data_IF_572511140129
#
_entry.id   IF_572511140129
#
_cell.length_a   1.000
_cell.length_b   1.000
_cell.length_c   1.000
_cell.angle_alpha   90.00
_cell.angle_beta   90.00
_cell.angle_gamma   90.00
#
_symmetry.space_group_name_H-M   'P 1'
#
loop_
_entity.id
_entity.type
_entity.pdbx_description
1 polymer ?
#
# COMPACT_ATOMS: atom_id res chain seq x y z
N UNK A 1 15.52 18.54 -55.71
CA UNK A 1 16.98 18.51 -54.77
C UNK A 1 16.09 18.12 -53.71
N UNK A 2 14.94 18.18 -53.10
CA UNK A 2 14.59 17.63 -51.12
C UNK A 2 13.82 16.90 -50.88
N UNK A 3 13.44 16.17 -51.74
CA UNK A 3 12.52 14.20 -51.53
C UNK A 3 13.29 13.65 -51.57
N UNK A 4 14.36 12.71 -51.49
CA UNK A 4 15.18 11.52 -51.25
C UNK A 4 16.00 11.94 -50.03
N UNK A 5 16.23 13.12 -49.40
CA UNK A 5 16.71 13.47 -47.96
C UNK A 5 16.44 13.01 -46.83
N UNK A 6 14.78 12.93 -46.94
CA UNK A 6 14.03 12.27 -45.64
C UNK A 6 13.88 10.65 -45.64
N UNK A 7 13.86 10.39 -46.95
CA UNK A 7 13.85 8.80 -46.55
C UNK A 7 15.03 8.11 -45.87
N UNK A 8 16.30 8.56 -46.36
CA UNK A 8 17.68 8.73 -46.33
C UNK A 8 17.68 8.56 -44.02
N UNK A 9 16.94 9.79 -43.51
CA UNK A 9 17.24 9.90 -41.96
C UNK A 9 15.96 8.75 -41.46
N UNK A 10 15.25 8.06 -42.10
CA UNK A 10 14.46 7.30 -41.60
C UNK A 10 14.93 5.93 -41.70
N UNK A 11 15.71 5.52 -42.42
CA UNK A 11 16.58 4.32 -42.40
C UNK A 11 17.83 4.19 -41.35
N UNK A 12 18.04 5.34 -41.32
CA UNK A 12 19.28 5.44 -40.01
C UNK A 12 18.70 5.15 -38.89
N UNK A 13 17.94 4.79 -38.19
CA UNK A 13 17.21 5.11 -37.13
C UNK A 13 16.92 3.55 -36.53
N UNK A 14 16.92 2.40 -37.41
CA UNK A 14 16.57 0.50 -37.45
C UNK A 14 17.86 -0.54 -37.37
N UNK A 15 18.82 0.30 -36.96
CA UNK A 15 19.46 -0.82 -36.99
C UNK A 15 20.47 -1.33 -35.29
N UNK A 16 19.82 0.00 -34.36
CA UNK A 16 20.09 -0.56 -32.87
C UNK A 16 19.09 -0.87 -31.93
N UNK A 17 19.01 -2.37 -32.15
CA UNK A 17 17.90 -3.14 -31.49
C UNK A 17 18.74 -4.86 -31.67
N UNK A 18 19.61 -5.15 -30.37
CA UNK A 18 20.38 -6.27 -30.06
C UNK A 18 20.17 -6.68 -28.94
N UNK A 19 19.16 -7.42 -28.60
CA UNK A 19 19.60 -8.86 -27.53
C UNK A 19 20.05 -8.27 -26.14
N UNK A 20 18.72 -8.30 -25.15
CA UNK A 20 19.56 -8.93 -23.83
C UNK A 20 18.70 -9.84 -22.91
N UNK A 21 18.90 -10.79 -23.04
CA UNK A 21 18.73 -12.20 -22.32
C UNK A 21 17.33 -12.65 -21.83
N UNK A 22 16.55 -13.84 -22.71
CA UNK A 22 15.67 -14.68 -22.25
C UNK A 22 16.12 -15.92 -20.91
N UNK A 23 15.55 -15.10 -20.38
CA UNK A 23 15.80 -16.31 -18.63
C UNK A 23 14.41 -17.33 -18.70
N UNK A 24 14.78 -18.43 -18.49
CA UNK A 24 13.79 -19.41 -18.22
C UNK A 24 12.67 -19.10 -17.40
N UNK A 25 11.75 -19.85 -17.45
CA UNK A 25 11.46 -20.84 -16.52
C UNK A 25 9.49 -20.73 -15.64
N UNK A 26 8.74 -21.68 -16.10
CA UNK A 26 7.25 -21.86 -15.92
C UNK A 26 7.25 -21.90 -13.99
N UNK A 27 5.83 -21.83 -14.03
CA UNK A 27 5.13 -22.00 -12.72
C UNK A 27 3.68 -21.62 -12.92
N UNK A 28 2.73 -22.69 -12.87
CA UNK A 28 1.10 -22.48 -12.82
C UNK A 28 0.88 -21.72 -11.71
N UNK A 29 -0.27 -20.65 -11.82
CA UNK A 29 -1.01 -20.50 -10.46
C UNK A 29 -1.62 -21.41 -10.57
N UNK A 30 -1.48 -22.05 -9.11
CA UNK A 30 -2.63 -22.80 -7.90
C UNK A 30 -2.86 -22.12 -7.13
N UNK A 31 -3.35 -21.21 -6.94
CA UNK A 31 -4.10 -20.47 -5.83
C UNK A 31 -4.99 -21.01 -5.07
N UNK A 32 -5.29 -21.73 -4.32
CA UNK A 32 -6.21 -22.26 -3.54
C UNK A 32 -6.46 -21.42 -2.54
N UNK A 33 -7.60 -20.84 -2.65
CA UNK A 33 -8.37 -19.85 -1.76
C UNK A 33 -9.26 -20.61 -0.25
N UNK A 34 -7.80 -20.66 0.44
CA UNK A 34 -7.93 -20.81 1.74
C UNK A 34 -6.69 -20.32 2.97
N UNK A 35 -6.47 -19.04 2.66
CA UNK A 35 -5.34 -18.58 3.73
C UNK A 35 -6.03 -17.86 5.11
N UNK A 36 -6.12 -18.25 6.12
CA UNK A 36 -7.21 -17.76 7.78
C UNK A 36 -6.13 -16.17 6.84
N UNK A 37 -6.75 -15.78 7.91
CA UNK A 37 -6.33 -14.24 8.57
C UNK A 37 -4.60 -14.38 9.09
N UNK A 38 -3.95 -13.60 8.66
CA UNK A 38 -2.37 -13.79 9.63
C UNK A 38 -2.06 -13.43 10.95
N UNK A 39 -2.31 -15.11 11.42
CA UNK A 39 -2.81 -14.63 13.28
C UNK A 39 -1.34 -13.53 13.57
N UNK A 40 -1.70 -13.07 14.30
CA UNK A 40 -0.77 -11.38 15.05
C UNK A 40 0.57 -12.66 15.60
N UNK A 41 1.83 -12.35 14.72
CA UNK A 41 3.34 -12.69 14.94
C UNK A 41 3.83 -11.78 15.03
N UNK A 42 4.36 -11.84 16.08
CA UNK A 42 5.34 -10.69 16.98
C UNK A 42 5.91 -10.42 15.57
N UNK A 43 6.20 -8.49 15.84
CA UNK A 43 6.59 -7.76 14.76
C UNK A 43 8.18 -8.10 14.60
N UNK A 44 8.81 -9.31 13.90
CA UNK A 44 10.30 -9.11 13.59
C UNK A 44 10.42 -7.35 12.28
N UNK A 45 11.19 -6.94 12.90
CA UNK A 45 11.61 -5.52 12.48
C UNK A 45 11.67 -5.55 11.05
N UNK A 46 11.07 -4.88 10.35
CA UNK A 46 10.97 -4.85 8.59
C UNK A 46 12.43 -4.00 7.92
N UNK A 47 13.39 -5.54 8.04
CA UNK A 47 14.35 -5.24 7.87
C UNK A 47 14.42 -4.22 5.99
N UNK A 48 15.08 -3.00 5.97
CA UNK A 48 15.40 -2.28 4.91
C UNK A 48 16.00 -3.16 3.92
N UNK A 49 14.93 -2.95 3.00
CA UNK A 49 15.80 -3.23 1.33
C UNK A 49 16.96 -2.49 1.16
N UNK A 50 17.88 -3.31 1.01
CA UNK A 50 19.58 -2.76 0.98
C UNK A 50 19.86 -1.73 0.03
N UNK A 51 20.04 -0.96 0.60
CA UNK A 51 20.03 0.65 0.41
C UNK A 51 20.44 2.35 0.87
N UNK A 52 21.40 1.50 2.13
CA UNK A 52 22.29 2.55 2.45
C UNK A 52 22.61 2.16 4.32
N UNK A 53 23.97 2.75 4.60
CA UNK A 53 23.82 2.14 6.29
C UNK A 53 23.54 2.82 7.31
N UNK A 54 23.16 4.37 6.66
CA UNK A 54 23.05 5.50 8.00
C UNK A 54 21.74 5.91 7.60
N UNK A 55 21.02 4.94 8.65
CA UNK A 55 19.39 5.49 9.18
C UNK A 55 18.75 4.24 9.50
N UNK A 56 19.02 3.78 10.65
CA UNK A 56 18.10 2.64 10.88
C UNK A 56 16.39 3.00 11.15
N UNK A 57 15.74 4.15 10.40
CA UNK A 57 14.45 4.43 10.91
C UNK A 57 13.52 3.81 10.02
N UNK A 58 13.19 2.61 10.96
CA UNK A 58 11.98 2.13 10.24
C UNK A 58 11.07 2.68 10.17
N UNK A 59 10.53 3.70 11.52
CA UNK A 59 9.46 4.59 10.70
C UNK A 59 9.32 5.08 9.35
N UNK A 60 10.72 5.92 9.04
CA UNK A 60 10.69 6.53 7.73
C UNK A 60 10.49 5.37 6.58
N UNK A 61 10.53 4.05 6.99
CA UNK A 61 10.83 3.08 5.53
C UNK A 61 9.87 2.28 5.80
N UNK A 62 8.30 2.77 6.20
CA UNK A 62 7.33 1.53 6.69
C UNK A 62 6.74 1.74 5.23
N UNK A 63 6.27 2.78 4.73
CA UNK A 63 5.76 2.86 3.17
C UNK A 63 6.72 1.70 1.90
N UNK A 64 8.03 1.64 1.94
CA UNK A 64 8.61 1.11 1.58
C UNK A 64 8.69 -0.04 1.49
N UNK A 65 8.66 -0.69 2.91
CA UNK A 65 8.69 -1.72 3.54
C UNK A 65 7.15 -2.63 2.89
N UNK A 66 6.28 -1.99 3.42
CA UNK A 66 4.60 -2.09 2.68
C UNK A 66 4.66 -2.69 1.21
N UNK A 67 4.65 -1.71 0.68
CA UNK A 67 4.77 -2.03 -0.73
C UNK A 67 6.00 -3.23 -1.08
N UNK A 68 7.28 -3.13 -0.30
CA UNK A 68 7.58 -4.56 -1.31
C UNK A 68 7.26 -5.74 -0.55
N UNK A 69 5.91 -5.90 0.27
CA UNK A 69 5.50 -7.33 1.22
C UNK A 69 4.45 -7.43 -0.11
N UNK A 70 3.49 -6.45 -0.23
CA UNK A 70 2.28 -6.60 -0.80
C UNK A 70 2.13 -6.07 -2.21
N UNK A 71 2.52 -7.02 -2.93
CA UNK A 71 2.30 -6.79 -4.29
C UNK A 71 1.21 -7.42 -5.52
N UNK A 72 -0.24 -7.84 -4.82
CA UNK A 72 -0.92 -7.34 -6.29
C UNK A 72 -1.78 -6.33 -6.07
N UNK A 73 -1.70 -5.13 -7.27
CA UNK A 73 -2.99 -4.17 -7.67
C UNK A 73 -4.21 -4.84 -7.38
N UNK A 74 -4.70 -4.38 -6.09
CA UNK A 74 -6.31 -4.69 -5.39
C UNK A 74 -6.92 -3.81 -6.23
N UNK A 75 -8.52 -3.91 -6.97
CA UNK A 75 -9.47 -3.62 -7.15
C UNK A 75 -9.91 -2.73 -6.06
N UNK A 76 -9.40 -1.02 -6.54
CA UNK A 76 -10.51 -0.54 -5.86
C UNK A 76 -11.46 -0.67 -5.36
N UNK A 77 -12.54 -0.62 -4.10
CA UNK A 77 -13.74 -0.66 -3.92
C UNK A 77 -14.17 0.73 -3.03
N UNK A 78 -15.68 1.18 -3.53
CA UNK A 78 -16.35 1.74 -2.26
C UNK A 78 -17.01 0.64 -1.11
N UNK A 79 -17.13 1.46 -0.06
CA UNK A 79 -17.45 0.80 1.38
C UNK A 79 -18.74 -0.26 1.08
N UNK A 80 -19.49 -0.29 0.07
CA UNK A 80 -20.25 -1.06 -0.47
C UNK A 80 -19.31 -2.52 -0.98
N UNK A 81 -18.49 -2.76 -1.46
CA UNK A 81 -17.58 -3.41 -2.24
C UNK A 81 -17.81 -3.46 -3.76
N UNK A 82 -18.15 -2.26 -4.48
CA UNK A 82 -18.61 -2.16 -5.57
C UNK A 82 -17.12 -1.51 -5.98
N UNK A 83 -16.72 -2.30 -7.10
CA UNK A 83 -15.72 -1.50 -7.81
C UNK A 83 -15.85 -0.20 -8.30
N UNK A 84 -14.80 0.42 -7.97
CA UNK A 84 -14.47 2.30 -8.29
C UNK A 84 -13.48 2.17 -9.62
N UNK A 85 -14.33 2.84 -10.75
CA UNK A 85 -13.78 2.79 -12.32
C UNK A 85 -13.01 4.28 -11.78
N UNK A 86 -13.02 5.34 -11.11
CA UNK A 86 -11.57 6.16 -10.88
C UNK A 86 -11.89 6.88 -9.38
N UNK A 87 -10.94 7.33 -8.76
CA UNK A 87 -10.77 7.66 -7.45
C UNK A 87 -11.05 9.59 -8.02
N UNK A 88 -9.57 9.65 -8.90
CA UNK A 88 -9.15 11.11 -9.19
C UNK A 88 -10.37 12.03 -9.96
N UNK A 89 -11.39 11.89 -10.05
CA UNK A 89 -12.44 12.53 -11.19
C UNK A 89 -13.60 12.12 -10.44
N UNK A 90 -14.35 13.26 -10.18
CA UNK A 90 -15.67 13.28 -9.69
C UNK A 90 -16.81 13.32 -10.57
N UNK A 91 -17.91 13.14 -10.60
CA UNK A 91 -19.14 12.90 -11.59
C UNK A 91 -19.64 14.01 -11.60
N UNK A 92 -19.52 14.77 -12.82
CA UNK A 92 -20.27 15.88 -13.12
C UNK A 92 -21.21 16.26 -14.16
N UNK A 93 -22.10 17.19 -14.82
CA UNK A 93 -22.80 17.54 -15.35
C UNK A 93 -21.82 18.14 -16.77
N UNK A 94 -21.23 17.02 -17.58
CA UNK A 94 -20.30 17.38 -18.29
C UNK A 94 -18.96 18.73 -17.86
N UNK A 95 -18.11 18.54 -18.79
CA UNK A 95 -16.55 18.82 -17.89
C UNK A 95 -16.25 20.21 -17.42
N UNK A 96 -17.56 21.26 -16.79
CA UNK A 96 -18.09 22.20 -16.55
C UNK A 96 -18.55 22.68 -15.89
N UNK A 97 -19.91 21.49 -15.61
CA UNK A 97 -21.14 21.09 -14.95
C UNK A 97 -21.04 21.29 -13.08
N UNK A 98 -21.75 21.57 -13.01
CA UNK A 98 -22.30 20.97 -11.57
C UNK A 98 -21.23 19.57 -11.40
N UNK A 99 -21.14 18.75 -9.92
CA UNK A 99 -21.16 17.71 -9.26
C UNK A 99 -22.69 17.24 -9.12
N UNK A 100 -22.71 15.81 -9.33
CA UNK A 100 -23.90 15.13 -9.25
C UNK A 100 -24.16 14.37 -7.87
N UNK A 101 -25.04 14.34 -7.51
CA UNK A 101 -25.12 14.22 -5.91
C UNK A 101 -25.47 12.14 -6.12
N UNK A 102 -25.77 11.75 -7.22
CA UNK A 102 -25.43 10.14 -7.24
C UNK A 102 -23.88 10.13 -7.16
N UNK A 103 -23.48 10.78 -7.64
CA UNK A 103 -21.74 10.37 -7.31
C UNK A 103 -21.71 9.67 -5.43
N UNK A 104 -22.01 8.42 -5.52
CA UNK A 104 -21.68 8.22 -4.30
C UNK A 104 -20.35 7.69 -3.67
N UNK A 105 -19.38 7.43 -5.05
CA UNK A 105 -18.30 7.50 -4.59
C UNK A 105 -17.40 8.48 -3.66
N UNK A 106 -17.94 9.40 -4.05
CA UNK A 106 -17.56 11.23 -3.76
C UNK A 106 -17.92 11.51 -2.59
N UNK A 107 -19.07 10.74 -2.33
CA UNK A 107 -19.94 11.19 -0.75
C UNK A 107 -19.32 10.39 -0.15
N UNK A 108 -19.43 9.09 -0.10
CA UNK A 108 -18.22 7.96 0.72
C UNK A 108 -17.25 8.31 1.13
N UNK A 109 -16.08 8.80 0.24
CA UNK A 109 -14.89 9.56 0.82
C UNK A 109 -15.13 10.50 1.35
N UNK A 110 -16.04 11.49 1.22
CA UNK A 110 -16.15 13.07 2.12
C UNK A 110 -16.84 12.44 3.46
N UNK A 111 -17.67 11.91 3.56
CA UNK A 111 -18.51 11.60 4.86
C UNK A 111 -17.28 10.35 5.98
N UNK A 112 -16.41 9.30 5.08
CA UNK A 112 -15.30 8.61 6.06
C UNK A 112 -14.49 10.11 6.40
N UNK A 113 -13.89 10.71 5.69
CA UNK A 113 -13.17 11.86 6.26
C UNK A 113 -13.59 12.97 7.06
N UNK A 114 -14.74 13.36 7.08
CA UNK A 114 -15.89 14.43 7.69
C UNK A 114 -15.74 13.76 9.46
N UNK A 115 -15.63 12.33 9.01
CA UNK A 115 -15.86 11.61 10.03
C UNK A 115 -15.07 10.39 10.99
N UNK A 116 -13.63 11.08 10.65
CA UNK A 116 -11.94 10.52 10.87
C UNK A 116 -11.58 10.83 12.54
N UNK A 117 -12.25 12.11 12.92
CA UNK A 117 -12.18 12.53 14.45
C UNK A 117 -12.84 11.85 15.23
N UNK A 118 -13.09 11.12 16.33
CA UNK A 118 -13.11 10.83 17.43
C UNK A 118 -13.03 11.68 18.77
N UNK A 119 -13.88 11.85 19.90
CA UNK A 119 -13.23 12.62 21.00
C UNK A 119 -11.89 12.18 21.47
N UNK A 120 -10.61 12.25 21.81
CA UNK A 120 -9.70 12.14 22.43
C UNK A 120 -9.81 11.88 23.88
N UNK A 121 -9.40 11.47 24.52
CA UNK A 121 -9.01 10.93 26.26
C UNK A 121 -9.33 12.09 26.78
N UNK A 122 -10.21 12.74 28.00
CA UNK A 122 -10.23 13.81 28.45
C UNK A 122 -8.69 13.97 29.18
N UNK A 123 -8.11 12.91 30.04
CA UNK A 123 -6.81 13.13 30.22
C UNK A 123 -5.97 11.91 29.47
N UNK A 124 -4.39 12.28 29.45
CA UNK A 124 -3.04 11.47 28.39
C UNK A 124 -3.49 11.53 27.60
N UNK A 125 -4.38 12.43 26.22
CA UNK A 125 -4.36 12.18 24.90
C UNK A 125 -3.42 11.54 24.26
N UNK A 126 -2.28 12.20 24.51
CA UNK A 126 -1.21 11.82 24.18
C UNK A 126 -0.13 11.05 24.10
N UNK A 127 -0.30 9.70 23.77
CA UNK A 127 0.48 8.64 24.26
C UNK A 127 1.20 7.79 22.93
N UNK A 128 1.90 7.20 22.95
CA UNK A 128 2.54 5.56 22.30
C UNK A 128 1.96 4.51 22.99
N UNK A 129 2.59 3.63 22.17
CA UNK A 129 1.99 2.80 22.82
C UNK A 129 2.88 0.88 21.74
N UNK A 130 3.23 -0.02 22.65
CA UNK A 130 4.26 -0.77 22.20
C UNK A 130 3.34 -1.99 23.03
N UNK A 131 3.87 -3.20 22.22
CA UNK A 131 3.50 -4.57 22.15
C UNK A 131 4.24 -5.56 23.19
N UNK A 132 4.26 -5.98 24.41
CA UNK A 132 5.22 -7.10 24.55
C UNK A 132 4.36 -8.31 25.71
N UNK A 133 5.03 -8.66 25.90
CA UNK A 133 4.89 -9.97 27.28
C UNK A 133 5.41 -9.46 28.62
N UNK A 134 4.77 -9.97 29.67
CA UNK A 134 5.42 -9.71 31.06
C UNK A 134 5.64 -11.47 31.59
N UNK A 135 7.07 -11.24 31.39
CA UNK A 135 7.78 -12.57 32.58
C UNK A 135 8.44 -12.37 33.78
N UNK A 136 7.42 -13.25 34.75
CA UNK A 136 7.90 -13.42 36.32
C UNK A 136 9.18 -13.89 36.21
N UNK A 137 10.18 -13.07 36.59
CA UNK A 137 11.62 -13.61 36.48
C UNK A 137 11.89 -14.26 38.50
N UNK A 138 11.08 -13.76 39.19
CA UNK A 138 11.37 -14.28 40.52
C UNK A 138 9.90 -14.44 41.25
N UNK A 139 9.72 -15.68 42.11
CA UNK A 139 8.51 -15.65 42.89
C UNK A 139 7.72 -14.68 43.79
N UNK A 140 7.10 -13.74 43.99
CA UNK A 140 6.23 -13.12 44.85
C UNK A 140 5.20 -13.10 45.29
N UNK A 141 4.94 -14.87 45.07
CA UNK A 141 3.52 -15.38 45.94
C UNK A 141 3.55 -15.19 46.93
N UNK A 142 4.21 -15.13 48.06
CA UNK A 142 4.31 -14.78 49.71
C UNK A 142 3.55 -13.08 49.72
N UNK A 143 3.48 -12.49 48.84
CA UNK A 143 3.15 -10.93 49.00
C UNK A 143 1.79 -11.13 47.92
N UNK A 144 1.42 -11.46 47.26
CA UNK A 144 0.47 -11.23 46.22
C UNK A 144 -0.37 -12.54 45.71
N UNK A 145 -1.19 -12.62 46.00
CA UNK A 145 -2.03 -14.17 44.85
C UNK A 145 -3.17 -13.92 43.89
N UNK A 146 -2.16 -12.66 43.39
CA UNK A 146 -2.68 -12.30 41.71
C UNK A 146 -1.69 -13.23 40.65
N UNK A 147 -2.90 -14.24 40.25
CA UNK A 147 -1.96 -15.16 38.92
C UNK A 147 -1.13 -14.41 37.98
#
# INVERSE_FOLDING_TARGET
MNSLYSLLIILSLLVNYNAGGAAKGGGGNSNKATNPPPKGGGGGKPQPASGNNNAKDYAALQLDTWRSQNNPVNVLTASNGMPVPSLTDSLTVGPRGPTLLQDFVLLDNLFTFDRERIPERVVHAVGAAAFGEFVVTNDVTKYTKMD
#
